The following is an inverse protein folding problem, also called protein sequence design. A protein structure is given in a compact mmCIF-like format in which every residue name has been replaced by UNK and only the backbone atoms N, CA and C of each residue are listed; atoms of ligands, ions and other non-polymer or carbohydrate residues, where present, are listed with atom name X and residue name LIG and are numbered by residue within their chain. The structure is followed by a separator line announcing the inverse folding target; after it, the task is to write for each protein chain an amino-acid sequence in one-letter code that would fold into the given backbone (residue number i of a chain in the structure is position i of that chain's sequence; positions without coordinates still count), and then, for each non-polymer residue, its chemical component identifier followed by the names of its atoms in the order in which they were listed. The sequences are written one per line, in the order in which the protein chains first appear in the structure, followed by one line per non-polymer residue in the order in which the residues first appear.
data_IF_977175076903
#
_entry.id   IF_977175076903
#
_cell.length_a   1.000
_cell.length_b   1.000
_cell.length_c   1.000
_cell.angle_alpha   90.00
_cell.angle_beta   90.00
_cell.angle_gamma   90.00
#
_symmetry.space_group_name_H-M   'P 1'
#
loop_
_entity.id
_entity.type
_entity.pdbx_description
1 polymer ?
#
# COMPACT_ATOMS: atom_id res chain seq x y z
N UNK A 1 25.68 -13.16 12.97
CA UNK A 1 25.31 -12.24 12.14
C UNK A 1 24.99 -12.04 10.61
N UNK A 2 24.43 -11.98 10.03
CA UNK A 2 23.72 -10.89 8.75
C UNK A 2 23.12 -10.01 9.04
N UNK A 3 23.37 -8.92 9.13
CA UNK A 3 22.58 -7.61 8.63
C UNK A 3 21.42 -7.81 7.34
N UNK A 4 20.28 -8.17 7.66
CA UNK A 4 19.50 -7.57 6.39
C UNK A 4 19.28 -6.16 6.17
N UNK A 5 19.86 -5.48 5.40
CA UNK A 5 19.51 -4.30 5.16
C UNK A 5 18.58 -4.40 3.92
N UNK A 6 17.22 -4.25 4.21
CA UNK A 6 16.40 -3.96 3.46
C UNK A 6 15.85 -2.56 3.00
N UNK A 7 16.87 -1.89 1.71
CA UNK A 7 16.46 -0.94 1.74
C UNK A 7 15.15 -0.94 0.77
N UNK A 8 14.14 -0.08 1.31
CA UNK A 8 12.94 0.48 0.68
C UNK A 8 13.38 1.80 -0.46
N UNK A 9 13.46 1.29 -1.48
CA UNK A 9 13.85 2.67 -2.44
C UNK A 9 12.27 3.09 -2.14
N UNK A 10 12.86 5.01 -1.51
CA UNK A 10 12.00 5.64 -1.77
C UNK A 10 12.08 6.48 -3.31
N UNK A 11 11.43 6.00 -4.19
CA UNK A 11 11.15 6.31 -5.31
C UNK A 11 10.04 8.25 -5.29
N UNK A 12 10.88 9.06 -5.21
CA UNK A 12 10.27 10.67 -5.04
C UNK A 12 10.50 10.88 -6.64
N UNK A 13 10.03 10.79 -7.63
CA UNK A 13 9.59 10.96 -8.48
C UNK A 13 9.36 12.52 -8.75
N UNK A 14 10.31 13.17 -9.30
CA UNK A 14 10.44 14.88 -9.89
C UNK A 14 9.38 14.72 -11.22
N UNK A 15 8.30 15.68 -10.88
CA UNK A 15 6.93 15.96 -11.98
C UNK A 15 7.53 15.81 -13.37
N UNK A 16 6.84 14.77 -14.02
CA UNK A 16 7.35 14.57 -15.57
C UNK A 16 5.62 14.61 -16.04
N UNK A 17 5.58 15.77 -16.57
CA UNK A 17 4.34 16.06 -17.55
C UNK A 17 3.10 15.07 -17.67
N UNK A 18 2.19 15.69 -17.61
CA UNK A 18 1.27 13.66 -17.67
C UNK A 18 -0.01 14.48 -18.80
N UNK A 19 -0.84 13.99 -19.91
CA UNK A 19 -1.77 13.94 -20.47
C UNK A 19 -2.92 13.44 -19.12
N UNK A 20 -3.74 14.42 -19.62
CA UNK A 20 -5.15 14.23 -18.68
C UNK A 20 -5.71 13.44 -19.21
N UNK A 21 -6.41 12.06 -18.30
CA UNK A 21 -7.55 10.81 -18.45
C UNK A 21 -7.95 10.97 -17.04
N UNK A 22 -9.34 11.76 -17.18
CA UNK A 22 -9.99 11.85 -16.13
C UNK A 22 -11.19 11.17 -15.47
N UNK A 23 -9.97 10.39 -14.65
CA UNK A 23 -10.53 9.58 -13.15
C UNK A 23 -9.06 9.96 -12.17
N UNK A 24 -9.20 10.26 -11.01
CA UNK A 24 -8.31 10.22 -9.81
C UNK A 24 -8.47 8.24 -9.41
N UNK A 25 -8.30 7.67 -9.70
CA UNK A 25 -7.88 6.25 -9.64
C UNK A 25 -7.10 5.94 -7.84
N UNK A 26 -7.86 4.90 -7.48
CA UNK A 26 -6.95 4.89 -6.27
C UNK A 26 -6.71 3.41 -6.21
N UNK A 27 -5.34 2.82 -5.89
CA UNK A 27 -5.39 2.04 -6.56
C UNK A 27 -4.57 0.92 -5.51
N UNK A 28 -4.83 -0.16 -5.42
CA UNK A 28 -4.64 -1.30 -4.09
C UNK A 28 -3.91 -2.15 -4.53
N UNK A 29 -2.20 -2.18 -4.51
CA UNK A 29 -1.72 -3.28 -5.35
C UNK A 29 -0.97 -4.28 -4.33
N UNK A 30 -1.56 -5.49 -5.47
CA UNK A 30 -0.73 -6.95 -4.39
C UNK A 30 -0.35 -7.52 -6.02
N UNK A 31 0.91 -7.59 -6.38
CA UNK A 31 1.44 -8.83 -7.23
C UNK A 31 2.22 -9.41 -6.46
N UNK A 32 1.58 -10.95 -7.65
CA UNK A 32 2.47 -12.42 -7.22
C UNK A 32 3.40 -12.54 -7.54
N UNK A 33 4.54 -12.01 -8.09
CA UNK A 33 5.75 -12.04 -9.35
C UNK A 33 6.25 -13.18 -9.82
N UNK A 34 5.57 -14.49 -8.83
CA UNK A 34 5.64 -16.11 -9.13
C UNK A 34 5.04 -16.36 -9.79
N UNK A 35 3.51 -16.12 -10.07
CA UNK A 35 2.63 -16.69 -11.43
C UNK A 35 2.28 -14.78 -11.58
N UNK A 36 2.32 -14.96 -12.98
CA UNK A 36 2.02 -13.91 -13.47
C UNK A 36 0.33 -13.30 -13.48
N UNK A 37 0.11 -12.94 -12.16
CA UNK A 37 -1.52 -12.91 -11.89
C UNK A 37 -1.45 -11.37 -11.23
N UNK A 38 -2.49 -10.56 -11.57
CA UNK A 38 -2.61 -9.46 -11.13
C UNK A 38 -3.98 -9.49 -10.64
N UNK A 39 -3.81 -9.25 -9.60
CA UNK A 39 -5.01 -9.30 -8.18
C UNK A 39 -5.00 -7.84 -7.75
N UNK A 40 -4.86 -6.67 -8.30
CA UNK A 40 -4.77 -5.16 -8.23
C UNK A 40 -6.57 -4.98 -8.39
N UNK A 41 -7.05 -4.22 -7.09
CA UNK A 41 -8.25 -3.71 -6.98
C UNK A 41 -7.67 -2.11 -7.53
N UNK A 42 -8.87 -1.48 -8.23
CA UNK A 42 -8.74 0.21 -8.62
C UNK A 42 -10.24 0.61 -7.71
N UNK A 43 -10.05 1.57 -7.39
CA UNK A 43 -11.23 2.35 -6.91
C UNK A 43 -11.83 4.05 -7.61
N UNK A 44 -12.79 3.82 -8.36
CA UNK A 44 -13.13 5.29 -8.85
C UNK A 44 -14.62 5.47 -8.66
N UNK A 45 -14.81 7.10 -8.86
CA UNK A 45 -16.07 7.44 -8.80
C UNK A 45 -16.98 7.48 -9.80
N UNK A 46 -18.52 7.05 -9.11
CA UNK A 46 -19.38 6.40 -9.84
C UNK A 46 -20.01 7.94 -10.73
N UNK A 47 -20.21 8.36 -12.06
CA UNK A 47 -20.71 9.07 -12.36
C UNK A 47 -22.24 9.58 -12.67
N UNK A 48 -23.05 8.20 -12.01
CA UNK A 48 -24.29 8.35 -11.86
C UNK A 48 -24.99 8.92 -10.40
N UNK A 49 -23.96 8.26 -9.40
CA UNK A 49 -24.34 8.87 -7.91
C UNK A 49 -23.30 9.30 -7.06
N UNK A 50 -22.32 9.44 -7.68
CA UNK A 50 -20.79 10.23 -6.94
C UNK A 50 -20.50 9.32 -5.96
N UNK A 51 -21.01 7.57 -6.21
CA UNK A 51 -20.29 6.68 -5.02
C UNK A 51 -18.92 6.17 -5.24
N UNK A 52 -18.32 5.26 -4.50
CA UNK A 52 -17.14 4.83 -4.82
C UNK A 52 -16.74 3.19 -5.63
N UNK A 53 -17.03 2.98 -6.88
CA UNK A 53 -17.19 1.60 -7.40
C UNK A 53 -15.60 1.14 -7.45
N UNK A 54 -15.61 -0.27 -6.97
CA UNK A 54 -14.57 -1.11 -6.55
C UNK A 54 -14.67 -2.19 -7.59
N UNK A 55 -13.72 -2.53 -8.90
CA UNK A 55 -13.13 -3.10 -8.96
C UNK A 55 -11.70 -3.80 -9.39
N UNK A 56 -11.91 -5.53 -10.01
CA UNK A 56 -10.52 -6.37 -10.19
C UNK A 56 -9.99 -5.52 -11.43
N UNK A 57 -8.84 -5.06 -11.62
CA UNK A 57 -7.92 -4.56 -12.35
C UNK A 57 -7.97 -5.76 -13.93
N UNK A 58 -7.69 -7.21 -13.08
CA UNK A 58 -7.49 -8.03 -14.25
C UNK A 58 -9.15 -8.31 -14.90
N UNK A 59 -10.06 -7.65 -14.79
CA UNK A 59 -11.49 -8.14 -15.43
C UNK A 59 -11.75 -7.38 -16.32
N UNK A 60 -10.64 -5.91 -16.66
CA UNK A 60 -10.60 -4.90 -17.80
C UNK A 60 -9.54 -5.06 -18.30
N UNK A 61 -8.54 -4.66 -17.50
CA UNK A 61 -7.00 -4.89 -18.17
C UNK A 61 -6.23 -6.10 -17.73
N UNK A 62 -5.23 -6.36 -19.20
CA UNK A 62 -4.21 -7.36 -18.96
C UNK A 62 -2.84 -7.10 -18.70
N UNK A 63 -2.55 -5.75 -18.63
CA UNK A 63 -1.39 -5.51 -18.38
C UNK A 63 -1.00 -5.10 -16.87
N UNK A 64 -0.15 -4.62 -16.22
CA UNK A 64 0.74 -4.19 -15.08
C UNK A 64 0.67 -2.78 -14.88
N UNK A 65 -0.05 -2.19 -15.93
CA UNK A 65 -0.03 -0.85 -15.76
C UNK A 65 -0.23 0.35 -14.29
N UNK A 66 0.30 0.93 -13.91
CA UNK A 66 0.07 2.20 -12.65
C UNK A 66 0.68 3.13 -13.57
N UNK A 67 0.02 4.50 -12.77
CA UNK A 67 0.69 5.93 -12.88
C UNK A 67 0.53 7.02 -12.09
N UNK A 68 1.46 7.91 -12.19
CA UNK A 68 2.04 9.04 -11.23
C UNK A 68 2.69 8.66 -10.01
N UNK A 69 2.38 7.68 -8.54
CA UNK A 69 3.26 7.12 -8.01
C UNK A 69 2.27 6.17 -7.71
N UNK A 70 3.33 5.13 -6.90
CA UNK A 70 3.15 4.09 -5.98
C UNK A 70 4.07 3.84 -4.83
N UNK A 71 3.47 3.27 -3.76
CA UNK A 71 3.85 3.20 -2.66
C UNK A 71 3.91 1.42 -2.19
N UNK A 72 5.10 0.91 -2.59
CA UNK A 72 5.11 -0.54 -3.04
C UNK A 72 6.24 -1.16 -1.05
N UNK A 73 5.20 -2.60 -1.28
CA UNK A 73 6.04 -3.19 -0.34
C UNK A 73 6.30 -4.60 -1.07
N UNK A 74 7.59 -5.18 -1.17
CA UNK A 74 7.93 -6.43 -2.05
C UNK A 74 8.03 -7.44 -1.17
N UNK A 75 8.54 -8.57 -1.48
CA UNK A 75 8.41 -9.78 -0.45
C UNK A 75 8.83 -11.03 -1.54
N UNK A 76 9.30 -11.90 -1.21
CA UNK A 76 9.87 -13.23 -1.87
C UNK A 76 7.88 -14.01 -2.00
N UNK A 77 7.22 -13.50 -1.20
CA UNK A 77 5.78 -13.95 -0.92
C UNK A 77 6.10 -15.44 -0.24
N UNK A 78 7.21 -15.54 0.67
CA UNK A 78 7.00 -17.18 1.23
C UNK A 78 7.04 -17.13 3.13
N UNK A 79 6.05 -18.36 3.50
CA UNK A 79 5.92 -18.18 4.75
C UNK A 79 6.98 -17.96 5.67
N UNK A 80 7.03 -17.37 6.84
CA UNK A 80 7.93 -16.82 7.80
C UNK A 80 7.30 -16.31 8.83
N UNK A 81 8.19 -15.61 9.60
CA UNK A 81 8.10 -14.93 10.82
C UNK A 81 7.34 -13.43 10.38
N UNK A 82 6.31 -12.87 11.03
CA UNK A 82 5.69 -12.19 10.61
C UNK A 82 5.23 -11.10 12.13
N UNK A 83 5.36 -10.07 12.35
CA UNK A 83 5.07 -8.99 13.54
C UNK A 83 3.67 -9.15 13.57
N UNK A 84 2.85 -9.75 13.95
CA UNK A 84 0.87 -9.02 14.40
C UNK A 84 0.96 -8.38 15.42
N UNK A 85 0.06 -7.13 14.54
CA UNK A 85 -0.05 -6.20 15.35
C UNK A 85 -1.61 -6.69 15.28
N UNK A 86 -2.25 -6.36 16.70
CA UNK A 86 -3.72 -6.37 17.38
C UNK A 86 -4.09 -5.70 17.94
N UNK A 87 -4.94 -4.43 17.46
CA UNK A 87 -5.32 -3.02 17.92
C UNK A 87 -6.72 -3.01 18.24
N UNK A 88 -7.46 -2.80 19.23
CA UNK A 88 -8.99 -2.32 19.38
C UNK A 88 -9.20 -1.04 19.96
N UNK A 89 -10.06 -0.78 19.74
CA UNK A 89 -10.87 0.74 20.15
C UNK A 89 -9.36 1.50 19.87
N UNK A 90 -9.78 2.79 19.26
CA UNK A 90 -8.60 4.26 19.24
C UNK A 90 -8.90 4.64 20.58
N UNK A 91 -8.38 5.19 21.34
CA UNK A 91 -8.20 5.97 22.18
C UNK A 91 -7.58 7.13 22.37
N UNK A 92 -6.31 7.58 21.21
CA UNK A 92 -5.72 8.74 20.96
C UNK A 92 -6.16 9.40 19.44
N UNK A 93 -5.65 10.34 19.22
CA UNK A 93 -5.92 11.26 18.26
C UNK A 93 -5.35 10.25 16.33
N UNK A 94 -4.05 9.80 16.57
CA UNK A 94 -3.34 8.98 15.87
C UNK A 94 -4.40 7.71 15.47
N UNK A 95 -4.55 7.80 13.88
CA UNK A 95 -4.61 6.54 13.11
C UNK A 95 -3.82 5.36 13.44
N UNK A 96 -4.07 4.06 12.57
CA UNK A 96 -3.51 2.76 13.08
C UNK A 96 -1.75 3.22 12.21
N UNK A 97 -1.80 3.59 10.77
CA UNK A 97 -0.93 3.83 10.54
C UNK A 97 0.84 4.66 11.21
N UNK A 98 -0.30 5.64 11.33
CA UNK A 98 0.51 6.72 12.09
C UNK A 98 0.85 6.71 13.20
N UNK A 99 0.34 5.47 13.86
CA UNK A 99 0.66 5.35 15.32
C UNK A 99 2.05 4.42 15.41
N UNK A 100 2.10 3.35 14.01
CA UNK A 100 3.12 2.92 14.22
C UNK A 100 4.12 3.45 13.24
N UNK A 101 4.43 4.24 12.51
CA UNK A 101 5.20 5.11 12.02
C UNK A 101 6.11 6.20 13.14
N UNK A 102 5.44 6.95 14.06
CA UNK A 102 5.76 7.48 14.90
C UNK A 102 6.24 7.06 16.23
N UNK A 103 6.25 5.38 16.29
CA UNK A 103 6.48 4.84 17.58
C UNK A 103 7.49 4.50 16.76
N UNK A 104 8.08 3.83 15.48
CA UNK A 104 9.64 3.29 15.06
C UNK A 104 10.50 4.40 14.68
N UNK A 105 9.99 5.89 14.46
CA UNK A 105 10.93 7.27 14.54
C UNK A 105 10.86 7.55 16.11
N UNK A 106 10.51 7.32 16.79
CA UNK A 106 10.85 7.85 18.39
C UNK A 106 11.31 7.24 18.83
N UNK A 107 11.73 5.70 18.46
CA UNK A 107 12.44 4.03 19.49
C UNK A 107 13.87 4.54 18.44
N UNK A 108 13.96 4.74 16.60
CA UNK A 108 15.11 4.47 16.25
C UNK A 108 15.91 5.66 15.96
N UNK A 109 15.23 6.70 16.04
CA UNK A 109 15.63 8.15 15.96
C UNK A 109 16.15 8.28 14.83
N UNK A 110 17.83 8.86 14.17
CA UNK A 110 18.09 8.88 13.14
C UNK A 110 18.50 7.60 12.36
N UNK A 111 18.32 6.22 12.84
CA UNK A 111 17.99 4.94 11.77
C UNK A 111 16.86 4.39 11.18
N UNK A 112 16.84 4.65 9.95
CA UNK A 112 15.32 4.76 9.22
C UNK A 112 15.22 3.68 9.44
N UNK A 113 13.47 3.44 9.37
CA UNK A 113 13.24 1.67 9.74
C UNK A 113 11.85 1.79 8.80
N UNK A 114 12.22 0.78 7.63
CA UNK A 114 10.37 0.88 6.82
C UNK A 114 9.64 -0.03 7.02
N UNK A 115 8.40 -0.38 7.05
CA UNK A 115 7.71 -1.20 7.67
C UNK A 115 6.54 -1.33 6.24
N UNK A 116 6.35 -2.72 5.58
CA UNK A 116 5.09 -2.91 5.09
C UNK A 116 4.38 -4.46 5.25
N UNK A 117 3.10 -4.39 4.73
CA UNK A 117 2.38 -5.77 4.87
C UNK A 117 0.97 -5.68 4.81
N UNK A 118 0.06 -6.19 4.95
CA UNK A 118 -1.26 -5.88 5.14
C UNK A 118 -1.75 -6.04 6.88
N UNK A 119 -3.37 -5.14 7.02
CA UNK A 119 -3.80 -5.61 8.06
C UNK A 119 -5.03 -5.17 7.45
N UNK A 120 -6.23 -5.70 8.58
CA UNK A 120 -8.01 -6.23 8.55
C UNK A 120 -8.59 -4.95 9.36
N UNK A 121 -9.09 -4.04 8.72
CA UNK A 121 -10.02 -3.40 9.69
C UNK A 121 -11.17 -4.92 9.64
N UNK A 122 -11.35 -5.41 11.30
CA UNK A 122 -12.13 -6.38 11.27
C UNK A 122 -13.82 -5.53 12.07
N UNK A 123 -13.69 -4.83 12.39
CA UNK A 123 -15.02 -3.91 13.22
C UNK A 123 -14.95 -2.38 12.94
N UNK A 124 -15.44 -2.37 11.85
CA UNK A 124 -15.21 -0.51 11.13
C UNK A 124 -16.75 -0.37 10.47
N UNK A 125 -17.92 -0.03 11.45
CA UNK A 125 -18.85 1.58 11.35
C UNK A 125 -19.18 1.22 12.93
#
# INVERSE_FOLDING_TARGET
KKSSFLELLFLEQEQAHFRLLDSILSLCQLFKCKVNTNLLYFAHVNSADGGCLLEKYSEKYHDLGFALLANLFASEGQPGKVIEVKAKRRTGKLNFVTCMRQTLEKHYGDKPVGMGGTFVIQKEK
#
